data_IF_357042011747
#
_entry.id   IF_357042011747
#
_cell.length_a   1.000
_cell.length_b   1.000
_cell.length_c   1.000
_cell.angle_alpha   90.00
_cell.angle_beta   90.00
_cell.angle_gamma   90.00
#
_symmetry.space_group_name_H-M   'P 1'
#
loop_
_entity.id
_entity.type
_entity.pdbx_description
1 polymer ?
#
# COMPACT_ATOMS: atom_id res chain seq x y z
N UNK A 1 3.02 19.77 -6.24
CA UNK A 1 3.64 20.93 -5.91
C UNK A 1 5.06 20.55 -6.23
N UNK A 2 5.46 19.72 -7.84
CA UNK A 2 6.23 19.82 -8.78
C UNK A 2 6.82 20.80 -9.67
N UNK A 3 6.20 21.48 -10.57
CA UNK A 3 6.10 22.31 -11.54
C UNK A 3 6.95 23.80 -11.34
N UNK A 4 7.78 24.02 -9.98
CA UNK A 4 7.88 25.27 -9.82
C UNK A 4 9.70 25.28 -9.21
N UNK A 5 10.07 24.07 -9.27
CA UNK A 5 11.00 24.12 -9.15
C UNK A 5 11.90 24.21 -10.06
N UNK A 6 13.10 25.00 -9.57
CA UNK A 6 14.27 25.63 -10.45
C UNK A 6 15.17 24.64 -11.31
N UNK A 7 15.53 24.71 -12.16
CA UNK A 7 16.56 23.95 -13.21
C UNK A 7 17.69 23.53 -11.89
N UNK A 8 18.11 24.08 -10.99
CA UNK A 8 18.94 24.20 -9.81
C UNK A 8 19.25 23.50 -8.77
N UNK A 9 17.59 23.16 -8.60
CA UNK A 9 16.76 22.73 -7.10
C UNK A 9 16.53 21.04 -7.69
N UNK A 10 15.52 20.69 -8.97
CA UNK A 10 16.00 19.99 -9.78
C UNK A 10 17.19 19.15 -9.97
N UNK A 11 17.99 19.13 -10.43
CA UNK A 11 19.11 18.92 -10.37
C UNK A 11 19.97 18.22 -8.88
N UNK A 12 19.89 19.43 -8.31
CA UNK A 12 20.05 19.34 -6.69
C UNK A 12 19.57 17.54 -5.79
N UNK A 13 18.16 17.79 -6.22
CA UNK A 13 17.04 16.55 -5.30
C UNK A 13 17.73 15.22 -6.64
N UNK A 14 17.47 15.54 -8.02
CA UNK A 14 18.10 14.48 -8.58
C UNK A 14 19.10 13.88 -8.56
N UNK A 15 20.30 14.35 -7.84
CA UNK A 15 21.94 14.42 -7.48
C UNK A 15 21.82 13.52 -6.13
N UNK A 16 21.05 14.23 -5.13
CA UNK A 16 20.39 12.79 -3.55
C UNK A 16 19.74 11.88 -4.37
N UNK A 17 19.32 11.34 -5.00
CA UNK A 17 18.00 10.30 -5.65
C UNK A 17 19.43 9.21 -5.75
N UNK A 18 20.31 9.73 -7.04
CA UNK A 18 20.97 9.25 -8.02
C UNK A 18 22.07 8.44 -7.08
N UNK A 19 22.50 9.26 -6.12
CA UNK A 19 23.47 8.43 -5.09
C UNK A 19 22.77 7.35 -4.09
N UNK A 20 21.17 7.73 -3.76
CA UNK A 20 21.13 6.19 -3.19
C UNK A 20 20.15 5.25 -4.22
N UNK A 21 20.40 5.67 -5.66
CA UNK A 21 20.53 4.71 -6.64
C UNK A 21 21.57 3.91 -7.23
N UNK A 22 22.97 4.15 -6.49
CA UNK A 22 23.78 3.68 -7.00
C UNK A 22 24.38 2.71 -5.74
N UNK A 23 24.34 1.33 -5.99
CA UNK A 23 24.84 0.85 -4.84
C UNK A 23 26.06 0.49 -5.26
N UNK A 24 26.55 0.36 -6.20
CA UNK A 24 28.22 0.04 -5.93
C UNK A 24 29.01 1.09 -6.01
N UNK A 25 28.71 2.53 -6.34
CA UNK A 25 29.07 3.80 -5.98
C UNK A 25 30.29 3.90 -6.94
N UNK A 26 29.92 3.35 -8.11
CA UNK A 26 30.58 3.52 -9.40
C UNK A 26 30.31 4.96 -10.13
N UNK A 27 29.42 5.92 -9.61
CA UNK A 27 29.10 6.89 -10.72
C UNK A 27 28.23 6.67 -11.44
N UNK A 28 28.01 5.27 -11.75
CA UNK A 28 26.50 4.91 -13.12
C UNK A 28 25.34 4.28 -12.86
N UNK A 29 24.03 4.54 -13.02
CA UNK A 29 23.04 3.99 -12.80
C UNK A 29 23.22 2.68 -14.15
N UNK A 30 23.28 1.66 -13.36
CA UNK A 30 23.32 0.33 -14.50
C UNK A 30 21.56 0.26 -14.59
N UNK A 31 21.25 -0.90 -15.39
CA UNK A 31 20.30 -0.95 -15.78
C UNK A 31 19.52 -1.99 -14.72
N UNK A 32 20.41 -2.74 -13.63
CA UNK A 32 20.21 -3.47 -12.57
C UNK A 32 19.70 -2.80 -11.44
N UNK A 33 20.95 -1.75 -11.23
CA UNK A 33 20.63 -1.19 -10.06
C UNK A 33 18.73 0.10 -10.36
N UNK A 34 18.87 0.28 -11.26
CA UNK A 34 17.65 0.63 -11.66
C UNK A 34 16.32 0.10 -11.22
N UNK A 35 16.53 -1.27 -12.04
CA UNK A 35 15.56 -2.19 -11.47
C UNK A 35 15.23 -2.86 -10.32
N UNK A 36 16.51 -3.12 -9.18
CA UNK A 36 16.44 -2.97 -7.72
C UNK A 36 15.64 -1.69 -7.14
N UNK A 37 16.08 -0.46 -7.49
CA UNK A 37 15.96 0.93 -7.05
C UNK A 37 13.97 0.93 -7.36
N UNK A 38 13.69 0.79 -8.68
CA UNK A 38 12.08 0.59 -8.92
C UNK A 38 11.18 -0.21 -8.22
N UNK A 39 11.80 -1.42 -7.78
CA UNK A 39 11.20 -2.52 -7.15
C UNK A 39 11.22 -1.98 -5.45
N UNK A 40 12.14 -1.74 -5.40
CA UNK A 40 12.08 -1.16 -3.66
C UNK A 40 11.42 0.37 -3.76
N UNK A 41 11.32 1.05 -4.61
CA UNK A 41 10.64 2.60 -4.32
C UNK A 41 9.02 1.91 -4.32
N UNK A 42 8.58 1.28 -5.15
CA UNK A 42 7.45 0.77 -5.03
C UNK A 42 7.22 -0.13 -3.99
N UNK A 43 7.94 -1.16 -3.35
CA UNK A 43 7.92 -1.32 -2.24
C UNK A 43 7.65 -0.86 -1.27
N UNK A 44 8.35 0.33 -0.50
CA UNK A 44 8.69 1.09 -0.11
C UNK A 44 6.89 1.93 -0.02
N UNK A 45 6.64 2.48 -1.19
CA UNK A 45 4.89 3.18 -1.46
C UNK A 45 3.84 2.60 -1.04
N UNK A 46 4.06 0.60 -1.22
CA UNK A 46 3.15 0.12 -0.77
C UNK A 46 3.07 -0.30 0.60
N UNK A 47 4.20 0.05 1.24
CA UNK A 47 4.01 -0.36 2.95
C UNK A 47 3.61 0.95 3.05
N UNK A 48 3.90 2.03 3.01
CA UNK A 48 3.84 3.69 3.68
C UNK A 48 1.83 3.68 3.27
N UNK A 49 1.75 3.10 2.08
CA UNK A 49 0.22 3.00 1.85
C UNK A 49 -0.56 1.93 2.45
N UNK A 50 0.29 0.71 2.74
CA UNK A 50 -0.59 -0.21 3.50
C UNK A 50 -0.57 0.09 4.77
N UNK A 51 0.39 0.85 5.73
CA UNK A 51 0.66 1.39 7.01
C UNK A 51 -0.58 2.64 7.27
N UNK A 52 -0.25 3.58 6.32
CA UNK A 52 -1.79 4.60 6.92
C UNK A 52 -3.29 3.73 6.64
N UNK A 53 -3.63 2.60 5.38
CA UNK A 53 -4.60 2.33 5.55
C UNK A 53 -5.07 1.30 6.79
N UNK A 54 -3.96 0.71 6.96
CA UNK A 54 -4.04 -0.13 8.42
C UNK A 54 -4.57 0.63 10.04
N UNK A 55 -4.32 1.83 10.10
CA UNK A 55 -4.81 2.68 10.96
C UNK A 55 -5.72 3.64 10.79
N UNK A 56 -5.98 3.54 9.54
CA UNK A 56 -7.77 4.16 9.15
C UNK A 56 -8.67 2.64 9.43
N UNK A 57 -8.65 1.73 9.19
CA UNK A 57 -9.09 0.46 9.61
C UNK A 57 -8.93 -0.02 10.85
N UNK A 58 -8.11 0.08 11.40
CA UNK A 58 -8.11 -0.40 12.79
C UNK A 58 -8.92 0.87 14.14
N UNK A 59 -9.65 0.41 13.81
CA UNK A 59 -11.01 1.21 14.75
C UNK A 59 -10.74 1.41 16.04
N UNK A 60 -9.99 0.15 16.67
CA UNK A 60 -10.08 -0.30 18.05
C UNK A 60 -8.58 0.05 18.61
N UNK A 61 -7.71 0.38 17.76
CA UNK A 61 -6.44 0.19 18.10
C UNK A 61 -5.69 -0.91 18.81
N UNK A 62 -6.21 -2.17 18.36
CA UNK A 62 -5.75 -3.57 18.97
C UNK A 62 -4.76 -4.09 18.21
N UNK A 63 -4.27 -3.69 17.06
CA UNK A 63 -3.18 -3.87 16.05
C UNK A 63 -3.54 -4.96 15.31
N UNK A 64 -5.12 -5.36 15.00
CA UNK A 64 -5.81 -6.08 14.53
C UNK A 64 -6.83 -5.55 13.42
N UNK A 65 -7.12 -6.40 12.42
CA UNK A 65 -7.84 -5.84 11.60
C UNK A 65 -9.34 -6.88 11.47
N UNK A 66 -10.45 -7.02 11.96
CA UNK A 66 -11.66 -7.98 11.94
C UNK A 66 -12.05 -7.49 10.77
N UNK A 67 -12.74 -9.07 10.17
CA UNK A 67 -13.60 -8.64 9.38
C UNK A 67 -14.78 -7.47 9.54
N UNK A 68 -15.38 -7.11 10.73
CA UNK A 68 -16.00 -5.98 10.87
C UNK A 68 -15.80 -5.04 10.36
N UNK A 69 -14.31 -4.67 11.00
CA UNK A 69 -13.50 -3.61 10.62
C UNK A 69 -13.50 -3.26 9.42
N UNK A 70 -12.85 -4.60 8.67
CA UNK A 70 -12.12 -4.38 7.20
C UNK A 70 -13.97 -3.99 6.10
N UNK A 71 -15.15 -4.53 6.63
CA UNK A 71 -16.42 -4.16 5.90
C UNK A 71 -17.06 -3.00 5.82
N UNK A 72 -16.74 -2.04 7.51
CA UNK A 72 -17.19 -1.03 7.93
C UNK A 72 -16.11 -0.24 7.10
N UNK A 73 -15.13 -0.30 7.09
CA UNK A 73 -14.18 0.90 6.10
C UNK A 73 -14.98 0.71 4.08
N UNK A 74 -15.02 -0.84 3.76
CA UNK A 74 -15.23 -0.89 2.42
C UNK A 74 -16.55 -0.47 1.90
N UNK A 75 -17.52 -0.93 2.86
CA UNK A 75 -18.83 -0.55 2.25
C UNK A 75 -19.49 0.14 3.31
N UNK A 76 -19.02 0.99 4.41
CA UNK A 76 -19.84 2.00 4.72
C UNK A 76 -20.86 1.22 6.30
N UNK A 77 -21.59 0.25 6.23
CA UNK A 77 -22.27 0.20 7.39
C UNK A 77 -22.06 -1.76 7.74
N UNK A 78 -22.06 -1.79 9.20
CA UNK A 78 -22.05 -2.65 10.00
C UNK A 78 -23.49 -3.72 10.14
N UNK A 79 -24.34 -2.98 9.94
CA UNK A 79 -26.11 -3.33 10.04
C UNK A 79 -26.53 -4.12 8.54
N UNK A 80 -25.71 -4.12 7.46
CA UNK A 80 -26.19 -4.89 5.91
C UNK A 80 -25.92 -6.24 6.60
N UNK A 81 -26.62 -7.13 6.96
CA UNK A 81 -26.77 -8.35 6.74
C UNK A 81 -26.61 -8.40 5.62
N UNK A 82 -25.57 -8.96 4.74
CA UNK A 82 -25.61 -8.78 3.35
C UNK A 82 -25.79 -10.39 3.37
N UNK A 83 -27.38 -11.19 2.85
CA UNK A 83 -28.00 -11.70 2.50
C UNK A 83 -27.06 -13.01 1.68
N UNK A 84 -26.84 -14.34 1.77
CA UNK A 84 -26.58 -15.21 1.42
C UNK A 84 -26.59 -14.86 -0.49
N UNK A 85 -25.47 -14.81 -0.99
CA UNK A 85 -25.30 -14.62 -2.97
C UNK A 85 -26.83 -14.04 -3.49
N UNK A 86 -26.53 -12.76 -3.34
CA UNK A 86 -27.56 -11.51 -3.86
C UNK A 86 -26.45 -11.41 -5.37
N UNK A 87 -26.70 -11.32 -6.48
CA UNK A 87 -25.86 -10.37 -7.71
C UNK A 87 -24.67 -8.75 -6.87
N UNK A 88 -25.65 -8.44 -6.13
CA UNK A 88 -25.61 -7.31 -5.50
C UNK A 88 -24.50 -7.44 -4.83
N UNK A 89 -24.00 -8.46 -3.37
CA UNK A 89 -22.95 -9.31 -2.94
C UNK A 89 -21.73 -9.61 -3.35
N UNK A 90 -21.82 -9.89 -4.47
CA UNK A 90 -20.77 -10.61 -5.35
C UNK A 90 -19.21 -9.84 -4.54
N UNK A 91 -18.83 -8.79 -4.16
CA UNK A 91 -18.32 -7.63 -4.15
C UNK A 91 -17.79 -7.99 -2.51
N UNK A 92 -19.05 -8.55 -2.30
CA UNK A 92 -18.53 -8.61 -0.23
C UNK A 92 -17.78 -9.77 -0.32
N UNK A 93 -18.54 -11.09 -0.98
CA UNK A 93 -17.87 -12.11 -1.43
C UNK A 93 -16.64 -12.16 -1.49
N UNK A 94 -16.17 -11.75 -2.43
CA UNK A 94 -14.64 -11.73 -2.96
C UNK A 94 -13.86 -10.89 -2.08
N UNK A 95 -14.23 -10.04 -1.28
CA UNK A 95 -13.68 -9.04 -0.31
C UNK A 95 -13.54 -9.86 0.48
N UNK A 96 -14.27 -11.13 1.06
CA UNK A 96 -14.38 -12.30 2.71
C UNK A 96 -13.10 -13.07 1.77
N UNK A 97 -13.02 -13.62 0.50
CA UNK A 97 -12.27 -14.28 -0.15
C UNK A 97 -10.59 -14.02 -0.09
N UNK A 98 -10.70 -12.29 -0.32
CA UNK A 98 -9.28 -11.63 -0.36
C UNK A 98 -8.81 -11.85 1.31
N UNK A 99 -9.58 -11.01 2.18
CA UNK A 99 -9.32 -11.41 3.69
C UNK A 99 -8.84 -12.84 4.02
N UNK A 100 -9.54 -13.63 3.69
CA UNK A 100 -9.46 -14.57 4.21
C UNK A 100 -8.10 -15.23 3.39
N UNK A 101 -7.65 -14.84 2.45
CA UNK A 101 -6.37 -15.14 1.70
C UNK A 101 -5.02 -14.46 2.36
N UNK A 102 -5.63 -13.26 3.21
CA UNK A 102 -4.43 -12.62 3.13
C UNK A 102 -4.82 -12.99 4.71
N UNK A 103 -4.93 -13.49 5.67
CA UNK A 103 -5.26 -13.81 7.19
C UNK A 103 -4.66 -15.03 7.01
N UNK A 104 -3.21 -14.79 6.81
CA UNK A 104 -2.41 -16.23 7.07
C UNK A 104 -2.26 -16.68 8.16
N UNK A 105 -2.63 -16.45 9.79
CA UNK A 105 -2.53 -16.96 10.98
C UNK A 105 -3.75 -16.74 11.55
N UNK A 106 -4.87 -16.72 10.91
CA UNK A 106 -5.85 -16.91 11.20
C UNK A 106 -6.62 -16.39 12.89
N UNK A 107 -6.00 -15.40 13.07
CA UNK A 107 -5.89 -14.31 14.22
C UNK A 107 -7.23 -13.48 14.43
N UNK A 108 -8.13 -13.68 13.06
CA UNK A 108 -9.30 -12.80 12.93
C UNK A 108 -10.85 -13.46 12.31
#
# INVERSE_FOLDING_TARGET
>A
EFDNLTPQESRRRLKVLLQKMDINDNNLIEKNELRAWIIRSFKSLSEEDARERFVEIDQNNDELITWKENLIESFGSPDEQFPDYDESNKMVYYEKLLFEKSDLNNDN
#
